data_IF_373030479144
#
_entry.id   IF_373030479144
#
_cell.length_a   1.000
_cell.length_b   1.000
_cell.length_c   1.000
_cell.angle_alpha   90.00
_cell.angle_beta   90.00
_cell.angle_gamma   90.00
#
_symmetry.space_group_name_H-M   'P 1'
#
loop_
_entity.id
_entity.type
_entity.pdbx_description
1 polymer ?
#
# COMPACT_ATOMS: atom_id res chain seq x y z
N UNK A 1 33.25 23.93 11.55
CA UNK A 1 31.71 23.76 11.81
C UNK A 1 31.02 24.09 10.58
N UNK A 2 30.72 23.21 9.60
CA UNK A 2 30.64 22.13 9.12
C UNK A 2 29.81 21.87 8.35
N UNK A 3 29.88 21.72 6.96
CA UNK A 3 29.34 21.76 5.57
C UNK A 3 27.92 20.66 5.82
N UNK A 4 28.12 19.70 6.28
CA UNK A 4 27.10 18.93 6.65
C UNK A 4 25.92 19.22 7.57
N UNK A 5 26.08 20.34 8.36
CA UNK A 5 24.97 21.06 8.88
C UNK A 5 23.98 21.59 7.76
N UNK A 6 24.84 22.91 6.88
CA UNK A 6 24.32 23.17 6.25
C UNK A 6 23.21 22.15 4.96
N UNK A 7 23.81 21.51 4.58
CA UNK A 7 23.26 20.61 3.75
C UNK A 7 22.55 19.66 4.19
N UNK A 8 22.14 19.23 5.54
CA UNK A 8 20.81 18.38 6.80
C UNK A 8 19.99 19.86 6.37
N UNK A 9 20.03 20.89 6.44
CA UNK A 9 19.39 21.69 6.15
C UNK A 9 18.48 22.59 4.70
N UNK A 10 19.41 22.70 4.35
CA UNK A 10 18.64 22.63 2.81
C UNK A 10 17.73 20.83 2.16
N UNK A 11 18.44 19.82 2.42
CA UNK A 11 17.32 18.66 2.46
C UNK A 11 16.58 18.95 3.19
N UNK A 12 16.04 19.76 4.29
CA UNK A 12 14.88 19.91 5.26
C UNK A 12 14.25 20.51 4.31
N UNK A 13 14.85 21.65 3.79
CA UNK A 13 13.86 22.80 3.09
C UNK A 13 13.17 22.06 2.21
N UNK A 14 14.06 21.34 0.76
CA UNK A 14 13.59 20.74 0.09
C UNK A 14 12.25 20.12 0.54
N UNK A 15 12.26 18.85 1.03
CA UNK A 15 11.62 17.83 1.72
C UNK A 15 10.30 18.70 1.92
N UNK A 16 10.31 19.93 2.21
CA UNK A 16 9.22 20.72 2.53
C UNK A 16 8.44 21.23 1.51
N UNK A 17 9.30 21.56 0.63
CA UNK A 17 9.19 22.00 -1.25
C UNK A 17 8.13 20.88 -1.56
N UNK A 18 8.31 19.58 -1.11
CA UNK A 18 7.63 18.30 -1.60
C UNK A 18 6.46 18.33 -1.24
N UNK A 19 5.40 18.80 -2.27
CA UNK A 19 4.28 18.48 -1.97
C UNK A 19 3.74 17.08 -1.53
N UNK A 20 3.59 17.10 -0.08
CA UNK A 20 3.07 15.94 0.25
C UNK A 20 1.72 15.86 0.19
N UNK A 21 1.11 14.02 -0.14
CA UNK A 21 -0.31 14.70 0.20
C UNK A 21 -1.01 15.24 1.39
N UNK A 22 -2.05 15.45 1.48
CA UNK A 22 -2.63 15.74 2.81
C UNK A 22 -2.69 14.35 3.69
N UNK A 23 -2.98 14.21 4.93
CA UNK A 23 -3.38 12.98 4.97
C UNK A 23 -4.79 12.50 4.99
N UNK A 24 -5.25 13.45 4.97
CA UNK A 24 -6.99 13.26 4.87
C UNK A 24 -7.14 12.46 3.56
N UNK A 25 -6.10 12.68 2.60
CA UNK A 25 -6.60 12.28 1.22
C UNK A 25 -5.55 10.66 1.17
N UNK A 26 -4.92 10.62 1.84
CA UNK A 26 -3.76 9.22 2.21
C UNK A 26 -4.56 8.37 2.90
N UNK A 27 -5.67 8.68 3.92
CA UNK A 27 -6.52 7.93 4.55
C UNK A 27 -7.85 7.35 3.82
N UNK A 28 -8.34 8.49 3.10
CA UNK A 28 -9.27 7.60 2.16
C UNK A 28 -8.64 6.97 1.01
N UNK A 29 -7.39 7.40 0.61
CA UNK A 29 -7.16 6.26 -0.68
C UNK A 29 -7.13 4.60 0.34
N UNK A 30 -5.95 4.63 0.91
CA UNK A 30 -5.85 3.44 1.74
C UNK A 30 -6.74 2.98 2.15
N UNK A 31 -7.64 3.18 2.66
CA UNK A 31 -9.05 2.70 3.16
C UNK A 31 -9.89 2.15 1.88
N UNK A 32 -10.07 2.56 0.61
CA UNK A 32 -10.50 1.95 -0.41
C UNK A 32 -9.50 0.82 -0.96
N UNK A 33 -8.50 0.60 -0.96
CA UNK A 33 -7.79 -0.46 -1.10
C UNK A 33 -7.81 -1.60 -0.18
N UNK A 34 -7.81 -1.20 1.08
CA UNK A 34 -7.78 -2.22 1.90
C UNK A 34 -9.12 -2.98 1.31
N UNK A 35 -10.18 -2.53 1.02
CA UNK A 35 -11.66 -2.83 1.09
C UNK A 35 -11.38 -3.56 -0.28
N UNK A 36 -10.75 -3.26 -1.27
CA UNK A 36 -10.73 -4.04 -2.31
C UNK A 36 -10.00 -5.19 -2.27
N UNK A 37 -8.85 -4.88 -1.76
CA UNK A 37 -7.92 -6.58 -1.40
C UNK A 37 -8.24 -7.74 -0.51
N UNK A 38 -9.70 -7.09 0.20
CA UNK A 38 -10.63 -8.08 1.20
C UNK A 38 -11.49 -8.59 -0.01
N UNK A 39 -12.18 -7.77 -0.83
CA UNK A 39 -12.92 -8.39 -1.88
C UNK A 39 -11.96 -9.60 -2.81
N UNK A 40 -10.65 -9.34 -2.61
CA UNK A 40 -10.12 -9.92 -3.82
C UNK A 40 -9.12 -11.15 -3.46
N UNK A 41 -9.15 -11.06 -1.99
CA UNK A 41 -8.65 -11.86 -1.22
C UNK A 41 -10.09 -13.20 -0.98
N UNK A 42 -11.18 -12.59 -0.77
CA UNK A 42 -12.26 -13.88 -0.75
C UNK A 42 -12.60 -14.66 -2.10
N UNK A 43 -12.76 -13.57 -3.08
CA UNK A 43 -12.55 -13.92 -4.54
C UNK A 43 -11.24 -15.35 -4.71
N UNK A 44 -10.02 -14.79 -4.37
CA UNK A 44 -9.12 -15.85 -4.39
C UNK A 44 -9.20 -17.43 -3.33
N UNK A 45 -10.20 -16.82 -2.54
CA UNK A 45 -10.20 -18.10 -1.64
C UNK A 45 -10.98 -19.08 -1.99
N UNK A 46 -12.44 -18.26 -2.64
CA UNK A 46 -13.51 -19.10 -3.37
C UNK A 46 -12.75 -20.31 -4.52
N UNK A 47 -11.71 -19.38 -5.12
CA UNK A 47 -11.41 -20.15 -6.01
C UNK A 47 -10.31 -21.37 -5.74
N UNK A 48 -9.47 -20.89 -4.95
CA UNK A 48 -8.53 -21.81 -4.37
C UNK A 48 -9.23 -23.41 -3.35
N UNK A 49 -10.54 -22.97 -3.09
CA UNK A 49 -11.68 -24.19 -2.21
C UNK A 49 -11.96 -25.09 -3.29
N UNK A 50 -12.68 -24.34 -4.73
CA UNK A 50 -13.22 -25.00 -5.51
C UNK A 50 -12.55 -25.49 -6.04
N UNK A 51 -11.17 -24.60 -6.94
CA UNK A 51 -10.39 -25.66 -7.72
C UNK A 51 -9.68 -27.37 -6.76
N UNK A 52 -9.41 -27.02 -5.96
CA UNK A 52 -8.91 -28.05 -4.39
C UNK A 52 -10.56 -29.36 -4.60
N UNK A 53 -11.53 -28.93 -4.19
CA UNK A 53 -12.56 -30.22 -4.70
C UNK A 53 -12.29 -30.51 -5.61
N UNK A 54 -12.53 -29.90 -6.78
CA UNK A 54 -12.32 -30.43 -8.26
C UNK A 54 -11.30 -31.62 -8.27
N UNK A 55 -10.18 -30.96 -7.88
CA UNK A 55 -8.58 -31.97 -8.17
C UNK A 55 -8.99 -33.22 -7.15
N UNK A 56 -9.54 -33.00 -5.85
CA UNK A 56 -9.65 -34.39 -5.30
C UNK A 56 -10.82 -35.06 -5.81
N UNK A 57 -11.70 -34.55 -6.51
CA UNK A 57 -12.64 -35.31 -6.98
C UNK A 57 -11.94 -36.32 -8.14
N UNK A 58 -10.94 -35.81 -8.88
CA UNK A 58 -10.23 -36.42 -10.65
C UNK A 58 -9.63 -37.46 -9.26
N UNK A 59 -8.35 -37.18 -8.70
CA UNK A 59 -7.68 -38.46 -7.80
C UNK A 59 -8.28 -39.00 -7.16
#
# INVERSE_FOLDING_TARGET
>A
MGKWSEFYKEVKEELKKVVWPSKESTIGTTGIVIAICIVISIFMGVVDFGLAKITQFIY
#
